data_IF_411405565746
#
_entry.id   IF_411405565746
#
_cell.length_a   1.000
_cell.length_b   1.000
_cell.length_c   1.000
_cell.angle_alpha   90.00
_cell.angle_beta   90.00
_cell.angle_gamma   90.00
#
_symmetry.space_group_name_H-M   'P 1'
#
loop_
_entity.id
_entity.type
_entity.pdbx_description
1 polymer ?
#
# COMPACT_ATOMS: atom_id res chain seq x y z
N UNK A 1 -24.80 7.21 -24.97
CA UNK A 1 -24.24 7.90 -24.63
C UNK A 1 -22.89 8.00 -25.19
N UNK A 2 -22.49 8.87 -25.31
CA UNK A 2 -20.96 9.34 -26.16
C UNK A 2 -19.90 9.46 -24.64
N UNK A 3 -19.05 8.78 -24.85
CA UNK A 3 -17.39 9.22 -24.51
C UNK A 3 -17.23 10.45 -24.79
N UNK A 4 -16.11 10.96 -23.51
CA UNK A 4 -15.69 12.75 -23.49
C UNK A 4 -14.59 12.63 -24.77
N UNK A 5 -14.16 11.43 -25.86
CA UNK A 5 -13.42 11.83 -26.76
C UNK A 5 -14.47 11.49 -28.23
N UNK A 6 -15.79 11.77 -28.05
CA UNK A 6 -16.68 11.98 -29.52
C UNK A 6 -17.32 10.16 -29.55
N UNK A 7 -16.69 8.95 -29.21
CA UNK A 7 -16.74 8.09 -29.36
C UNK A 7 -18.12 7.50 -29.14
N UNK A 8 -18.89 6.55 -29.65
CA UNK A 8 -20.15 5.89 -29.19
C UNK A 8 -19.69 5.14 -28.26
N UNK A 9 -20.12 4.43 -27.27
CA UNK A 9 -20.06 3.95 -26.39
C UNK A 9 -21.24 2.65 -26.29
N UNK A 10 -20.33 1.38 -26.19
CA UNK A 10 -21.60 0.45 -25.82
C UNK A 10 -22.03 0.43 -24.71
N UNK A 11 -23.18 0.25 -24.66
CA UNK A 11 -24.34 0.61 -23.23
C UNK A 11 -23.93 -0.46 -22.58
N UNK A 12 -23.54 -1.70 -22.27
CA UNK A 12 -23.29 -2.78 -22.07
C UNK A 12 -21.77 -2.75 -21.60
N UNK A 13 -20.78 -1.97 -21.99
CA UNK A 13 -20.03 -1.56 -21.37
C UNK A 13 -20.07 -0.59 -20.61
N UNK A 14 -21.00 0.24 -19.73
CA UNK A 14 -21.33 0.98 -18.91
C UNK A 14 -20.86 0.42 -17.81
N UNK A 15 -20.83 1.11 -16.99
CA UNK A 15 -20.45 0.37 -15.17
C UNK A 15 -22.02 0.33 -14.66
N UNK A 16 -22.98 0.87 -14.60
CA UNK A 16 -24.43 0.60 -14.55
C UNK A 16 -24.75 -0.87 -14.74
N UNK A 17 -24.10 -1.45 -15.93
CA UNK A 17 -24.56 -2.33 -16.61
C UNK A 17 -23.68 -3.46 -16.46
N UNK A 18 -22.49 -3.33 -15.72
CA UNK A 18 -21.20 -4.23 -15.14
C UNK A 18 -22.22 -5.00 -13.42
N UNK A 19 -22.75 -6.02 -13.37
CA UNK A 19 -22.74 -6.93 -12.14
C UNK A 19 -21.59 -7.14 -11.73
N UNK A 20 -20.99 -5.90 -10.71
CA UNK A 20 -19.49 -6.44 -9.60
C UNK A 20 -20.12 -7.06 -9.14
N UNK A 21 -19.46 -8.41 -9.04
CA UNK A 21 -19.28 -9.47 -8.46
C UNK A 21 -18.30 -9.34 -6.99
N UNK A 22 -18.77 -9.25 -5.88
CA UNK A 22 -17.86 -9.20 -4.67
C UNK A 22 -17.37 -10.57 -4.06
N UNK A 23 -16.46 -10.51 -4.58
CA UNK A 23 -15.29 -11.90 -4.25
C UNK A 23 -14.28 -12.32 -3.48
N UNK A 24 -13.96 -10.96 -3.40
CA UNK A 24 -13.30 -10.31 -2.11
C UNK A 24 -11.42 -10.93 -3.01
N UNK A 25 -10.53 -11.13 -2.43
CA UNK A 25 -9.21 -11.74 -2.83
C UNK A 25 -8.53 -12.66 -1.50
N UNK A 26 -7.67 -13.37 -1.33
CA UNK A 26 -7.16 -13.82 -0.75
C UNK A 26 -7.08 -13.32 0.47
N UNK A 27 -7.27 -12.28 1.34
CA UNK A 27 -7.29 -11.64 2.82
C UNK A 27 -8.49 -11.31 2.79
N UNK A 28 -9.28 -11.36 2.26
CA UNK A 28 -10.84 -11.09 2.58
C UNK A 28 -11.81 -11.62 1.99
N UNK A 29 -12.99 -12.28 1.99
CA UNK A 29 -13.62 -12.82 0.88
C UNK A 29 -14.40 -11.91 0.33
N UNK A 30 -14.57 -10.45 0.83
CA UNK A 30 -15.78 -9.82 0.21
C UNK A 30 -15.27 -8.22 0.33
N UNK A 31 -14.93 -7.35 -1.02
CA UNK A 31 -14.29 -6.13 -1.33
C UNK A 31 -15.09 -5.47 -0.02
N UNK A 32 -16.81 -5.61 0.04
CA UNK A 32 -17.27 -4.74 0.74
C UNK A 32 -16.55 -4.99 2.47
N UNK A 33 -15.89 -6.13 2.88
CA UNK A 33 -16.03 -5.74 3.81
C UNK A 33 -14.32 -5.93 4.30
N UNK A 34 -14.08 -5.55 3.63
CA UNK A 34 -12.26 -6.25 3.59
C UNK A 34 -11.66 -4.53 4.36
N UNK A 35 -10.83 -5.37 5.64
CA UNK A 35 -10.44 -4.90 6.93
C UNK A 35 -9.65 -3.66 6.15
N UNK A 36 -9.09 -3.78 5.15
CA UNK A 36 -7.67 -2.77 4.63
C UNK A 36 -8.09 -1.37 4.19
N UNK A 37 -7.47 -0.41 4.68
CA UNK A 37 -7.37 1.19 4.42
C UNK A 37 -7.64 1.24 2.86
N UNK A 38 -6.82 0.32 1.84
CA UNK A 38 -6.43 0.40 0.44
C UNK A 38 -6.82 -0.93 0.57
N UNK A 39 -7.10 -1.14 -1.51
CA UNK A 39 -7.15 -2.21 -1.70
C UNK A 39 -6.18 -2.63 -2.11
N UNK A 40 -5.12 -3.96 -1.32
CA UNK A 40 -4.59 -4.38 -2.63
C UNK A 40 -3.95 -4.14 -3.56
N UNK A 41 -4.79 -4.15 -4.45
CA UNK A 41 -4.78 -4.01 -6.27
C UNK A 41 -4.37 -2.34 -6.57
N UNK A 42 -4.26 -1.60 -5.64
CA UNK A 42 -4.24 -0.45 -5.60
C UNK A 42 -3.59 -0.15 -5.03
N UNK A 43 -2.58 -0.58 -3.95
CA UNK A 43 -1.41 -0.10 -3.55
C UNK A 43 -0.36 -0.44 -4.40
N UNK A 44 0.93 0.19 -4.86
CA UNK A 44 2.20 -0.31 -5.29
C UNK A 44 2.96 -0.99 -4.31
N UNK A 45 3.16 -2.46 -4.84
CA UNK A 45 3.79 -3.00 -4.06
C UNK A 45 2.69 -3.89 -3.08
N UNK A 46 1.23 -3.88 -3.25
CA UNK A 46 0.49 -4.80 -2.66
C UNK A 46 -0.33 -4.69 -1.28
N UNK A 47 -0.58 -5.81 -0.95
CA UNK A 47 -0.51 -6.21 0.46
C UNK A 47 0.48 -6.37 1.70
N UNK A 48 1.70 -6.63 0.71
CA UNK A 48 3.20 -6.52 1.87
C UNK A 48 3.26 -5.71 1.91
N UNK A 49 2.98 -4.03 1.00
CA UNK A 49 3.81 -2.33 1.74
C UNK A 49 2.42 -2.29 2.31
N UNK A 50 1.10 -2.57 2.18
CA UNK A 50 0.25 -1.96 3.25
C UNK A 50 0.86 -2.37 4.59
N UNK A 51 1.26 -3.72 5.06
CA UNK A 51 1.57 -3.95 6.60
C UNK A 51 2.53 -3.86 6.75
N UNK A 52 3.69 -3.79 5.95
CA UNK A 52 5.36 -2.82 6.03
C UNK A 52 4.90 -1.62 6.59
N UNK A 53 4.14 -0.58 6.20
CA UNK A 53 4.40 0.60 6.36
C UNK A 53 3.92 1.22 7.46
N UNK A 54 3.23 0.82 8.38
CA UNK A 54 2.95 1.32 10.22
C UNK A 54 4.36 1.28 10.37
N UNK A 55 5.04 -0.25 10.43
CA UNK A 55 6.20 -0.64 10.93
C UNK A 55 7.42 0.20 10.56
N UNK A 56 8.09 0.07 9.45
CA UNK A 56 8.65 0.96 8.63
C UNK A 56 8.93 2.59 8.85
N UNK A 57 7.49 2.72 9.16
CA UNK A 57 7.60 4.56 9.50
C UNK A 57 7.60 4.17 10.87
N UNK A 58 7.29 3.65 12.37
CA UNK A 58 7.78 3.58 13.55
C UNK A 58 9.60 3.53 13.93
N UNK A 59 10.03 2.81 12.68
CA UNK A 59 11.23 2.67 12.50
C UNK A 59 11.90 4.01 12.33
N UNK A 60 11.74 4.27 10.80
CA UNK A 60 12.12 6.19 10.86
C UNK A 60 11.79 7.07 12.05
N UNK A 61 10.63 7.08 12.84
CA UNK A 61 10.60 7.83 14.23
C UNK A 61 11.46 7.80 14.74
N UNK A 62 11.52 6.18 15.18
CA UNK A 62 12.69 5.99 16.72
C UNK A 62 13.96 6.26 15.98
N UNK A 63 14.31 6.38 14.66
CA UNK A 63 15.45 6.75 14.53
C UNK A 63 15.63 8.67 14.23
N UNK A 64 14.47 9.14 14.17
CA UNK A 64 14.61 10.38 14.76
C UNK A 64 14.92 10.60 16.11
N UNK A 65 14.44 9.67 17.27
CA UNK A 65 14.35 9.95 18.32
C UNK A 65 15.93 10.00 18.68
N UNK A 66 16.67 9.41 17.48
CA UNK A 66 18.39 8.66 18.16
C UNK A 66 18.49 7.59 18.10
N UNK A 67 17.36 6.53 18.46
CA UNK A 67 17.73 5.17 18.11
C UNK A 67 18.77 4.85 17.60
N UNK A 68 19.76 4.05 17.76
CA UNK A 68 20.68 3.09 17.24
C UNK A 68 20.15 2.46 16.11
N UNK A 69 20.80 1.41 15.10
CA UNK A 69 20.54 0.78 13.87
C UNK A 69 20.44 -0.98 14.86
N UNK A 70 21.21 -1.11 16.43
CA UNK A 70 21.12 -2.38 16.93
C UNK A 70 19.57 -2.51 17.44
N UNK A 71 19.62 -0.92 18.70
CA UNK A 71 18.50 -0.95 19.17
C UNK A 71 17.12 -1.04 18.35
N UNK A 72 17.57 -0.48 16.57
CA UNK A 72 15.96 -1.11 16.03
C UNK A 72 15.92 -2.11 15.74
N UNK A 73 17.27 -2.95 15.46
CA UNK A 73 17.36 -4.43 14.83
C UNK A 73 16.30 -5.26 16.13
N UNK A 74 17.03 -4.71 17.29
CA UNK A 74 15.89 -5.87 18.55
C UNK A 74 14.59 -5.64 18.63
N UNK A 75 14.50 -3.78 18.69
CA UNK A 75 12.88 -2.94 18.82
C UNK A 75 11.80 -3.89 18.00
N UNK A 76 12.06 -3.95 16.79
CA UNK A 76 11.50 -4.15 15.63
C UNK A 76 11.65 -5.66 15.49
N UNK A 77 12.97 -6.83 15.74
CA UNK A 77 12.61 -7.97 14.81
C UNK A 77 13.45 -8.01 13.62
N UNK A 78 14.12 -6.87 13.44
CA UNK A 78 14.78 -6.87 12.34
C UNK A 78 16.19 -7.04 12.29
N UNK A 79 16.62 -7.78 10.84
CA UNK A 79 18.46 -7.65 10.61
C UNK A 79 18.61 -5.72 10.28
N UNK A 80 20.09 -5.94 11.05
CA UNK A 80 20.53 -4.42 10.40
C UNK A 80 20.01 -3.89 8.97
N UNK A 81 20.43 -5.01 8.26
CA UNK A 81 20.16 -4.87 6.50
C UNK A 81 18.69 -4.20 6.54
N UNK A 82 17.62 -4.33 6.98
CA UNK A 82 16.42 -4.35 7.07
C UNK A 82 16.19 -3.29 7.24
N UNK A 83 16.60 -2.60 8.68
CA UNK A 83 16.52 -1.32 9.06
C UNK A 83 17.34 -0.31 8.32
N UNK A 84 18.76 -0.53 7.65
CA UNK A 84 19.01 0.06 6.77
C UNK A 84 18.69 0.47 5.49
N UNK A 85 17.78 -0.53 5.30
CA UNK A 85 16.97 -0.48 3.85
C UNK A 85 15.54 0.60 4.00
N UNK A 86 14.95 0.56 5.16
CA UNK A 86 14.00 1.08 5.25
C UNK A 86 14.26 2.71 5.80
N UNK A 87 15.57 3.00 6.52
CA UNK A 87 16.17 3.89 5.94
C UNK A 87 16.16 5.01 4.84
N UNK A 88 17.02 3.85 4.21
CA UNK A 88 16.85 4.98 2.75
C UNK A 88 16.12 4.90 2.44
N UNK A 89 15.06 4.02 2.24
CA UNK A 89 13.85 4.45 1.41
C UNK A 89 13.36 5.73 1.74
N UNK A 90 13.33 6.22 3.29
CA UNK A 90 12.78 6.95 3.78
C UNK A 90 13.37 8.17 2.83
N UNK A 91 14.43 8.77 2.91
CA UNK A 91 15.14 9.34 2.35
C UNK A 91 15.01 9.56 0.66
N UNK A 92 14.39 9.06 -0.05
CA UNK A 92 14.03 8.93 -1.47
C UNK A 92 12.05 9.61 -1.50
N UNK A 93 11.95 9.53 -0.39
CA UNK A 93 10.55 9.86 -0.18
C UNK A 93 10.67 11.44 -0.20
N UNK A 94 11.34 11.81 0.70
CA UNK A 94 11.36 13.57 0.43
C UNK A 94 12.27 14.44 -0.54
N UNK A 95 13.39 13.43 -0.84
CA UNK A 95 14.05 13.93 -2.11
C UNK A 95 13.09 14.17 -3.46
N UNK A 96 11.69 13.67 -3.50
CA UNK A 96 10.90 13.39 -4.46
C UNK A 96 9.61 13.99 -4.28
N UNK A 97 9.44 14.54 -3.61
CA UNK A 97 8.64 15.34 -2.88
C UNK A 97 8.47 17.02 -2.84
#
# INVERSE_FOLDING_TARGET
PRHPNGRKVRIDALPEHVAFRDGGCALAPSCLRCPLERCRYDEPGGARRLFQRPRDEAVRRRRGEGADIDALSAEFGLSRRSVFRILARGRQRIANG
#
